data_IF_476507116613
#
_entry.id   IF_476507116613
#
_cell.length_a   1.000
_cell.length_b   1.000
_cell.length_c   1.000
_cell.angle_alpha   90.00
_cell.angle_beta   90.00
_cell.angle_gamma   90.00
#
_symmetry.space_group_name_H-M   'P 1'
#
loop_
_entity.id
_entity.type
_entity.pdbx_description
1 polymer ?
#
# COMPACT_ATOMS: atom_id res chain seq x y z
N UNK A 1 3.28 -27.23 0.74
CA UNK A 1 2.39 -27.07 1.39
C UNK A 1 1.14 -27.96 0.55
N UNK A 2 0.94 -27.81 -0.73
CA UNK A 2 -0.27 -28.46 -1.67
C UNK A 2 0.24 -30.44 -1.43
N UNK A 3 1.71 -30.79 -1.91
CA UNK A 3 1.66 -32.15 -1.58
C UNK A 3 1.30 -32.62 -0.12
N UNK A 4 1.39 -31.72 1.34
CA UNK A 4 1.40 -32.71 2.75
C UNK A 4 -0.05 -32.13 2.71
N UNK A 5 -0.63 -31.17 2.20
CA UNK A 5 -2.44 -31.40 2.25
C UNK A 5 -2.97 -32.52 1.71
N UNK A 6 -2.31 -32.91 0.37
CA UNK A 6 -2.97 -34.21 0.03
C UNK A 6 -2.51 -35.08 0.85
N UNK A 7 -1.59 -35.25 1.49
CA UNK A 7 -1.08 -37.01 2.34
C UNK A 7 -2.18 -36.54 3.38
N UNK A 8 -2.39 -35.08 3.83
CA UNK A 8 -3.05 -35.20 4.99
C UNK A 8 -4.35 -36.25 4.71
N UNK A 9 -5.01 -35.36 3.44
CA UNK A 9 -6.50 -35.67 3.09
C UNK A 9 -6.66 -37.56 3.16
N UNK A 10 -5.72 -37.80 2.22
CA UNK A 10 -5.30 -39.22 1.63
C UNK A 10 -5.57 -39.81 3.52
N UNK A 11 -4.38 -39.21 4.22
CA UNK A 11 -4.37 -40.26 5.64
C UNK A 11 -5.64 -40.00 6.44
N UNK A 12 -6.95 -38.88 6.29
CA UNK A 12 -7.57 -39.34 6.97
C UNK A 12 -8.54 -39.51 6.07
N UNK A 13 -8.61 -40.02 5.00
CA UNK A 13 -9.28 -41.21 4.14
C UNK A 13 -9.37 -42.63 5.04
N UNK A 14 -7.72 -42.92 4.90
CA UNK A 14 -7.15 -44.03 5.34
C UNK A 14 -7.66 -44.44 7.03
N UNK A 15 -8.06 -43.61 7.49
CA UNK A 15 -8.15 -43.40 8.97
C UNK A 15 -9.60 -43.93 9.12
N UNK A 16 -10.82 -43.05 8.25
CA UNK A 16 -12.13 -43.26 8.16
C UNK A 16 -12.44 -44.54 8.05
N UNK A 17 -11.36 -45.05 7.22
CA UNK A 17 -11.69 -46.45 6.63
C UNK A 17 -10.84 -47.85 7.55
N UNK A 18 -9.95 -47.14 8.16
CA UNK A 18 -9.80 -47.99 9.40
C UNK A 18 -10.75 -48.30 11.18
N UNK A 19 -11.79 -47.01 11.34
CA UNK A 19 -12.43 -46.96 11.60
C UNK A 19 -13.51 -47.44 11.97
N UNK A 20 -14.13 -47.43 9.94
CA UNK A 20 -14.87 -48.20 9.62
C UNK A 20 -15.12 -49.73 9.49
N UNK A 21 -13.73 -50.22 8.98
CA UNK A 21 -13.53 -51.80 9.66
C UNK A 21 -13.34 -52.06 10.84
N UNK A 22 -12.75 -51.29 11.49
CA UNK A 22 -12.94 -51.97 13.10
C UNK A 22 -14.41 -51.73 13.68
N UNK A 23 -15.27 -50.94 13.20
CA UNK A 23 -16.81 -50.86 13.85
C UNK A 23 -17.32 -51.92 13.35
N UNK A 24 -17.17 -52.69 12.22
CA UNK A 24 -17.78 -53.47 11.54
C UNK A 24 -16.99 -55.07 12.07
N UNK A 25 -15.96 -55.22 12.81
CA UNK A 25 -15.07 -56.45 12.88
C UNK A 25 -15.54 -56.07 14.55
N UNK A 26 -15.81 -55.35 15.10
CA UNK A 26 -16.67 -55.03 16.40
C UNK A 26 -18.06 -55.62 16.27
N UNK A 27 -18.56 -55.04 15.49
CA UNK A 27 -20.43 -55.67 15.11
C UNK A 27 -20.51 -56.97 14.76
N UNK A 28 -19.47 -57.73 14.21
CA UNK A 28 -19.60 -59.19 13.35
C UNK A 28 -19.08 -60.26 14.51
N UNK A 29 -18.03 -59.52 15.52
CA UNK A 29 -17.36 -60.56 16.66
C UNK A 29 -17.90 -61.33 17.50
N UNK A 30 -18.32 -62.56 16.80
CA UNK A 30 -19.12 -63.46 18.32
C UNK A 30 -17.54 -64.78 18.97
N UNK A 31 -17.21 -64.25 20.15
CA UNK A 31 -16.50 -64.58 20.67
C UNK A 31 -15.55 -63.97 21.72
N UNK A 32 -14.48 -64.35 22.61
CA UNK A 32 -13.51 -63.46 23.47
C UNK A 32 -13.00 -62.02 22.86
N UNK A 33 -13.30 -61.53 22.36
CA UNK A 33 -12.77 -59.98 22.08
C UNK A 33 -11.15 -60.13 21.88
N UNK A 34 -10.84 -60.51 23.22
CA UNK A 34 -9.52 -60.30 23.72
C UNK A 34 -8.57 -61.32 22.91
N UNK A 35 -8.98 -62.23 22.02
CA UNK A 35 -8.47 -63.32 21.45
C UNK A 35 -8.14 -63.00 20.10
N UNK A 36 -8.78 -62.17 19.71
CA UNK A 36 -9.10 -61.64 18.14
C UNK A 36 -7.48 -60.57 17.55
N UNK A 37 -6.92 -61.47 17.47
CA UNK A 37 -5.13 -60.92 16.71
C UNK A 37 -5.49 -60.00 16.25
N UNK A 38 -6.45 -59.85 14.70
CA UNK A 38 -6.73 -59.01 13.98
C UNK A 38 -7.51 -57.87 14.57
N UNK A 39 -8.17 -57.14 15.29
CA UNK A 39 -8.61 -56.30 16.16
C UNK A 39 -7.29 -55.69 16.98
N UNK A 40 -6.45 -56.48 17.59
CA UNK A 40 -5.32 -55.84 18.24
C UNK A 40 -4.60 -55.20 17.48
N UNK A 41 -4.08 -55.92 16.21
CA UNK A 41 -3.21 -55.07 15.30
C UNK A 41 -3.85 -54.07 14.36
N UNK A 42 -5.49 -54.24 14.29
CA UNK A 42 -5.75 -52.53 13.92
C UNK A 42 -5.59 -51.35 15.04
N UNK A 43 -6.07 -51.55 15.80
CA UNK A 43 -5.94 -50.97 17.02
C UNK A 43 -4.55 -50.40 17.56
N UNK A 44 -3.43 -51.18 17.31
CA UNK A 44 -1.80 -50.59 17.13
C UNK A 44 -1.21 -50.22 15.87
N UNK A 45 -2.08 -50.42 14.67
CA UNK A 45 -1.70 -49.49 13.43
C UNK A 45 -2.42 -48.03 13.66
N UNK A 46 -3.54 -48.13 14.36
CA UNK A 46 -4.68 -46.41 14.46
C UNK A 46 -3.41 -46.29 15.89
N UNK A 47 -3.20 -46.75 16.73
CA UNK A 47 -2.28 -45.85 17.74
C UNK A 47 -0.79 -45.44 17.08
N UNK A 48 -0.61 -46.53 16.53
CA UNK A 48 0.98 -45.80 15.45
C UNK A 48 1.07 -44.78 14.77
N UNK A 49 -0.05 -44.15 14.88
CA UNK A 49 -0.56 -42.76 14.01
C UNK A 49 0.85 -41.64 14.29
N UNK A 50 1.53 -41.97 15.11
CA UNK A 50 2.60 -41.19 15.09
C UNK A 50 3.16 -39.68 14.26
N UNK A 51 2.54 -40.22 12.88
CA UNK A 51 3.03 -39.60 11.63
C UNK A 51 2.21 -38.20 11.38
N UNK A 52 0.96 -38.23 12.23
CA UNK A 52 0.00 -37.06 12.47
C UNK A 52 0.55 -36.22 13.09
N UNK A 53 1.31 -36.51 13.99
CA UNK A 53 2.31 -35.45 15.29
C UNK A 53 3.32 -35.02 14.47
N UNK A 54 4.00 -35.62 13.89
CA UNK A 54 5.36 -35.17 12.13
C UNK A 54 4.65 -34.28 11.26
N UNK A 55 3.90 -34.17 10.91
CA UNK A 55 2.73 -34.11 10.28
C UNK A 55 2.35 -32.06 10.52
N UNK A 56 2.07 -32.54 12.04
CA UNK A 56 1.22 -31.39 12.66
C UNK A 56 2.40 -30.26 12.71
N UNK A 57 3.90 -30.77 12.78
CA UNK A 57 4.80 -29.94 12.97
C UNK A 57 5.16 -29.74 11.71
N UNK A 58 5.26 -29.91 10.98
CA UNK A 58 5.95 -29.54 9.48
C UNK A 58 4.74 -28.71 8.87
N UNK A 59 3.35 -29.08 9.10
CA UNK A 59 2.08 -27.88 9.01
C UNK A 59 2.24 -26.51 9.79
N UNK A 60 2.77 -26.37 10.62
CA UNK A 60 2.98 -25.32 11.79
C UNK A 60 4.38 -24.18 10.79
N UNK A 61 5.11 -25.39 10.49
CA UNK A 61 6.00 -24.68 9.93
C UNK A 61 6.26 -24.34 8.81
N UNK A 62 5.32 -24.84 7.68
CA UNK A 62 5.12 -24.34 6.72
C UNK A 62 4.11 -22.76 6.51
N UNK A 63 2.46 -23.28 7.49
CA UNK A 63 2.13 -22.04 7.88
C UNK A 63 3.03 -20.81 7.89
N UNK A 64 3.95 -20.78 8.97
CA UNK A 64 4.95 -19.66 9.69
C UNK A 64 5.67 -19.15 8.02
N UNK A 65 6.25 -19.86 7.83
CA UNK A 65 6.59 -19.58 6.35
C UNK A 65 5.82 -18.87 5.10
N UNK A 66 4.67 -19.44 5.25
CA UNK A 66 3.81 -18.36 4.08
C UNK A 66 2.65 -17.48 4.76
N UNK A 67 3.05 -17.40 6.28
CA UNK A 67 2.18 -16.35 6.78
C UNK A 67 3.67 -14.97 7.05
N UNK A 68 4.41 -15.32 7.23
CA UNK A 68 5.58 -14.06 6.64
C UNK A 68 5.59 -13.08 5.78
N UNK A 69 4.98 -13.97 4.33
CA UNK A 69 4.48 -13.09 3.47
C UNK A 69 3.38 -12.20 3.13
N UNK A 70 2.36 -12.55 4.39
CA UNK A 70 1.29 -12.18 4.49
C UNK A 70 0.89 -10.47 4.22
N UNK A 71 1.95 -9.97 5.19
CA UNK A 71 1.61 -8.70 4.98
C UNK A 71 2.04 -7.64 3.15
N UNK A 72 3.12 -8.27 2.67
CA UNK A 72 3.29 -8.37 1.09
C UNK A 72 1.78 -8.39 0.21
N UNK A 73 1.09 -9.36 0.72
CA UNK A 73 -0.29 -9.62 0.08
C UNK A 73 -1.25 -8.72 0.02
N UNK A 74 -1.28 -8.27 1.49
CA UNK A 74 -2.03 -7.25 1.51
C UNK A 74 -1.90 -5.94 1.58
N UNK A 75 -0.79 -5.75 1.13
CA UNK A 75 -0.66 -4.17 0.72
C UNK A 75 -0.21 -4.29 -0.46
N UNK A 76 -0.03 -5.59 -1.49
CA UNK A 76 -0.26 -5.51 -3.29
C UNK A 76 -2.02 -5.72 -3.08
N UNK A 77 -2.67 -6.37 -2.62
CA UNK A 77 -4.00 -6.13 -2.46
C UNK A 77 -4.56 -5.21 -2.56
N UNK A 78 -3.96 -4.03 -1.39
CA UNK A 78 -4.80 -2.34 -1.10
C UNK A 78 -4.71 -1.88 -2.22
N UNK A 79 -3.16 -1.94 -2.95
CA UNK A 79 -2.55 -1.41 -4.47
C UNK A 79 -3.76 -1.68 -5.47
N UNK A 80 -3.86 -2.90 -5.51
CA UNK A 80 -5.00 -3.24 -6.92
C UNK A 80 -6.26 -2.28 -7.13
N UNK A 81 -6.59 -2.11 -5.48
CA UNK A 81 -8.37 -1.95 -5.27
C UNK A 81 -8.11 -0.23 -5.48
N UNK A 82 -7.00 0.59 -5.19
CA UNK A 82 -6.70 2.05 -5.56
C UNK A 82 -6.19 2.11 -6.81
N UNK A 83 -6.01 1.32 -7.69
CA UNK A 83 -5.88 1.35 -9.37
C UNK A 83 -7.06 1.19 -10.03
N UNK A 84 -8.24 0.34 -9.28
CA UNK A 84 -9.53 -0.10 -9.79
C UNK A 84 -10.52 1.00 -9.90
N UNK A 85 -10.07 2.12 -8.91
CA UNK A 85 -11.29 3.07 -8.11
C UNK A 85 -10.58 4.03 -8.87
N UNK A 86 -9.78 4.37 -9.88
CA UNK A 86 -9.89 5.64 -10.75
C UNK A 86 -10.59 5.21 -12.03
N UNK A 87 -11.42 4.06 -12.33
CA UNK A 87 -12.30 4.46 -13.42
C UNK A 87 -13.61 4.69 -12.52
N UNK A 88 -13.43 5.14 -11.68
CA UNK A 88 -14.59 6.31 -10.65
C UNK A 88 -14.21 7.63 -11.35
N UNK A 89 -13.48 7.95 -11.70
CA UNK A 89 -12.43 9.34 -12.37
C UNK A 89 -13.03 9.39 -13.67
N UNK A 90 -12.23 8.51 -14.74
CA UNK A 90 -12.65 8.26 -15.81
C UNK A 90 -12.69 6.84 -16.44
N UNK A 91 -13.79 6.60 -17.08
CA UNK A 91 -14.48 4.99 -17.27
C UNK A 91 -13.24 4.49 -18.52
N UNK A 92 -12.33 5.17 -18.83
CA UNK A 92 -11.36 4.44 -19.19
C UNK A 92 -10.03 3.99 -18.45
N UNK A 93 -10.27 4.36 -17.30
CA UNK A 93 -8.93 3.98 -16.47
C UNK A 93 -9.14 2.16 -15.76
N UNK A 94 -9.52 1.42 -16.46
CA UNK A 94 -9.74 0.37 -15.88
C UNK A 94 -8.53 -0.59 -16.46
N UNK A 95 -8.35 -1.91 -15.47
CA UNK A 95 -7.05 -2.13 -15.01
C UNK A 95 -7.71 -3.20 -14.90
N UNK A 96 -7.05 -4.66 -15.43
CA UNK A 96 -7.12 -5.82 -15.12
C UNK A 96 -6.24 -6.34 -14.37
N UNK A 97 -6.72 -7.16 -13.36
CA UNK A 97 -6.22 -8.28 -12.59
C UNK A 97 -4.82 -8.76 -13.00
N UNK A 98 -5.14 -9.46 -14.22
CA UNK A 98 -4.48 -10.54 -14.77
C UNK A 98 -2.97 -9.30 -15.13
N UNK A 99 -3.25 -8.00 -15.29
CA UNK A 99 -1.94 -6.80 -16.27
C UNK A 99 -1.75 -7.08 -14.62
N UNK A 100 -2.26 -6.44 -13.57
CA UNK A 100 -1.79 -6.18 -11.87
C UNK A 100 -0.50 -7.38 -11.66
N UNK A 101 -0.92 -8.26 -11.54
CA UNK A 101 -0.41 -10.03 -11.31
C UNK A 101 0.87 -9.69 -12.17
N UNK A 102 0.82 -9.70 -13.85
CA UNK A 102 2.08 -9.86 -13.98
C UNK A 102 3.19 -8.95 -13.85
N UNK A 103 2.73 -7.66 -13.13
CA UNK A 103 3.76 -6.89 -12.65
C UNK A 103 4.38 -7.20 -11.20
N UNK A 104 3.11 -7.58 -10.39
CA UNK A 104 3.61 -8.46 -9.25
C UNK A 104 4.37 -9.80 -9.52
N UNK A 105 4.13 -10.67 -10.30
CA UNK A 105 5.47 -11.62 -10.84
C UNK A 105 6.69 -11.36 -10.58
N UNK A 106 6.92 -10.13 -12.06
CA UNK A 106 7.93 -9.55 -12.66
C UNK A 106 8.44 -9.08 -11.23
N UNK A 107 8.09 -8.62 -10.93
CA UNK A 107 8.78 -7.95 -8.89
C UNK A 107 9.64 -9.01 -8.36
N UNK A 108 8.47 -10.36 -8.40
CA UNK A 108 9.08 -11.54 -7.70
C UNK A 108 10.69 -12.35 -8.29
N UNK A 109 10.16 -11.67 -9.59
CA UNK A 109 11.33 -12.71 -10.56
C UNK A 109 13.03 -12.05 -10.28
N UNK A 110 13.05 -10.63 -9.17
CA UNK A 110 14.69 -10.66 -9.66
C UNK A 110 15.35 -11.49 -8.23
N UNK A 111 16.44 -11.55 -8.78
CA UNK A 111 17.33 -12.12 -8.01
C UNK A 111 17.87 -11.11 -7.02
N UNK A 112 17.35 -11.60 -5.48
CA UNK A 112 17.73 -10.62 -4.30
C UNK A 112 18.49 -11.60 -3.44
N UNK A 113 20.54 -10.88 -3.26
CA UNK A 113 21.12 -11.77 -2.66
C UNK A 113 20.40 -11.90 -1.47
N UNK A 114 21.17 -13.13 -0.38
CA UNK A 114 20.34 -13.70 0.74
C UNK A 114 20.57 -12.54 1.86
N UNK A 115 19.54 -11.73 2.15
CA UNK A 115 18.79 -11.24 3.18
C UNK A 115 17.98 -11.90 4.06
N UNK A 116 17.72 -11.09 4.88
CA UNK A 116 16.49 -11.56 5.89
C UNK A 116 14.90 -11.53 5.24
N UNK A 117 14.11 -12.77 5.70
CA UNK A 117 12.96 -12.48 5.36
C UNK A 117 12.28 -10.93 4.81
N UNK A 118 12.14 -10.46 5.92
CA UNK A 118 11.56 -8.88 6.18
C UNK A 118 12.45 -7.74 5.39
N UNK A 119 13.65 -7.89 5.14
CA UNK A 119 14.48 -7.33 4.18
C UNK A 119 13.79 -7.45 3.07
N UNK A 120 13.94 -8.29 2.70
CA UNK A 120 13.61 -8.96 1.45
C UNK A 120 11.94 -8.72 0.77
N UNK A 121 11.14 -8.29 2.13
CA UNK A 121 9.18 -8.08 1.52
C UNK A 121 9.59 -6.98 1.53
N UNK A 122 10.26 -5.92 2.43
CA UNK A 122 10.45 -4.63 2.17
C UNK A 122 10.66 -4.10 0.81
N UNK A 123 11.81 -4.52 0.17
CA UNK A 123 12.15 -4.41 -0.92
C UNK A 123 11.57 -4.97 -2.29
N UNK A 124 11.05 -5.88 -1.71
CA UNK A 124 9.84 -6.19 -3.15
C UNK A 124 8.22 -5.21 -2.86
N UNK A 125 8.38 -4.85 -2.30
CA UNK A 125 6.61 -3.81 -1.76
C UNK A 125 7.32 -2.89 -2.09
N UNK A 126 8.49 -2.07 -1.99
CA UNK A 126 9.09 -1.00 -2.72
C UNK A 126 8.78 -1.29 -4.18
N UNK A 127 9.83 -2.15 -4.47
CA UNK A 127 10.19 -2.21 -5.51
C UNK A 127 8.10 -2.26 -6.35
N UNK A 128 7.46 -3.36 -5.80
CA UNK A 128 5.86 -3.41 -6.17
C UNK A 128 5.51 -2.04 -6.57
N UNK A 129 5.35 -0.91 -5.51
CA UNK A 129 5.01 -0.01 -5.37
C UNK A 129 5.64 1.33 -6.94
N UNK A 130 6.62 0.71 -7.06
CA UNK A 130 7.24 1.96 -8.11
C UNK A 130 6.75 1.25 -9.36
N UNK A 131 7.05 0.35 -9.52
CA UNK A 131 6.74 -0.84 -10.88
C UNK A 131 4.97 -0.27 -11.38
N UNK A 132 4.42 -0.48 -10.29
CA UNK A 132 2.73 -0.30 -10.07
C UNK A 132 2.44 1.34 -10.42
N UNK A 133 3.02 1.81 -10.12
CA UNK A 133 2.83 3.64 -9.55
C UNK A 133 3.73 4.17 -11.23
N UNK A 134 4.38 3.44 -12.45
CA UNK A 134 5.06 4.16 -13.34
C UNK A 134 4.03 3.45 -14.21
N UNK A 135 3.17 1.94 -14.40
CA UNK A 135 2.82 1.56 -15.22
C UNK A 135 1.35 2.25 -15.14
N UNK A 136 1.06 2.51 -14.44
CA UNK A 136 -0.48 3.32 -14.15
C UNK A 136 -0.25 5.01 -14.69
N UNK A 137 0.99 5.38 -13.98
CA UNK A 137 1.01 6.70 -14.48
C UNK A 137 1.25 6.88 -16.64
N UNK A 138 2.20 6.02 -17.01
CA UNK A 138 2.00 5.66 -17.92
C UNK A 138 0.70 5.40 -19.58
N UNK A 139 -0.56 5.31 -18.16
CA UNK A 139 -1.54 4.98 -19.16
C UNK A 139 -2.61 6.28 -18.72
N UNK A 140 -2.37 7.07 -17.85
CA UNK A 140 -3.10 8.23 -17.37
C UNK A 140 -2.91 9.38 -18.01
N UNK A 141 -3.78 10.55 -18.38
CA UNK A 141 -3.65 11.54 -18.86
C UNK A 141 -2.84 12.72 -18.22
N UNK A 142 -1.43 13.53 -18.34
CA UNK A 142 -0.85 13.99 -17.43
C UNK A 142 -1.14 14.81 -16.64
N UNK A 143 -2.71 15.19 -16.48
CA UNK A 143 -3.13 16.16 -15.54
C UNK A 143 -3.53 15.31 -14.39
N UNK A 144 -3.95 13.84 -14.58
CA UNK A 144 -4.19 12.96 -13.30
C UNK A 144 -3.39 12.06 -12.78
N UNK A 145 -1.66 12.62 -13.41
CA UNK A 145 -1.02 11.62 -12.59
C UNK A 145 -0.48 12.65 -11.28
N UNK A 146 -0.51 13.36 -10.93
CA UNK A 146 -0.39 14.05 -10.01
C UNK A 146 -1.13 13.43 -8.86
N UNK A 147 -2.87 13.78 -9.24
CA UNK A 147 -4.13 13.36 -8.21
C UNK A 147 -3.92 12.10 -8.25
N UNK A 148 -3.22 10.84 -9.08
CA UNK A 148 -3.20 9.72 -8.56
C UNK A 148 -2.16 9.05 -7.36
N UNK A 149 -0.77 9.89 -8.03
CA UNK A 149 0.46 10.35 -7.23
C UNK A 149 -0.09 10.25 -5.62
N UNK A 150 -0.55 11.45 -5.19
CA UNK A 150 -1.04 11.59 -4.12
C UNK A 150 -2.10 11.13 -3.24
N UNK A 151 -3.01 10.34 -4.23
CA UNK A 151 -3.68 9.25 -3.44
C UNK A 151 -3.29 7.69 -3.55
N UNK A 152 -2.23 7.79 -4.28
CA UNK A 152 -1.38 5.97 -4.04
C UNK A 152 -0.59 6.74 -2.72
N UNK A 153 0.16 7.68 -2.87
CA UNK A 153 0.74 7.45 -1.35
C UNK A 153 0.39 8.03 -0.19
N UNK A 154 -1.36 8.36 -0.43
CA UNK A 154 -2.02 8.51 1.08
C UNK A 154 -2.63 7.13 1.40
N UNK A 155 -2.61 5.81 0.51
CA UNK A 155 -3.05 4.73 0.55
C UNK A 155 -1.84 3.69 1.17
N UNK A 156 -0.68 4.20 0.35
CA UNK A 156 0.95 2.57 0.74
C UNK A 156 1.13 3.60 1.83
N UNK A 157 0.92 4.87 2.57
CA UNK A 157 1.52 5.57 3.19
C UNK A 157 1.30 6.34 4.43
N UNK A 158 -0.19 5.85 5.08
CA UNK A 158 -1.14 6.65 6.05
C UNK A 158 -0.62 7.47 7.09
N UNK A 159 0.52 6.68 7.59
CA UNK A 159 1.46 7.11 8.79
C UNK A 159 1.98 8.61 8.14
N UNK A 160 1.93 8.66 6.99
CA UNK A 160 2.54 10.49 6.63
C UNK A 160 1.39 11.14 7.22
N UNK A 161 0.23 10.95 7.54
CA UNK A 161 -0.73 11.99 7.32
C UNK A 161 -1.25 11.59 8.66
N UNK A 162 -1.46 13.16 9.16
CA UNK A 162 -1.94 13.35 10.32
C UNK A 162 -3.59 13.03 10.35
N UNK A 163 -4.46 12.70 11.37
CA UNK A 163 -5.65 12.70 11.41
C UNK A 163 -6.25 14.00 10.49
N UNK A 164 -7.47 14.15 10.36
CA UNK A 164 -8.19 15.40 9.32
C UNK A 164 -7.41 15.93 8.68
N UNK A 165 -6.05 15.76 7.97
CA UNK A 165 -5.43 16.58 7.14
C UNK A 165 -5.60 16.12 5.73
N UNK A 166 -5.78 15.41 4.77
CA UNK A 166 -6.54 15.04 3.72
C UNK A 166 -8.44 15.34 4.00
N UNK A 167 -8.98 15.63 4.55
CA UNK A 167 -9.73 16.02 4.86
C UNK A 167 -9.75 17.61 4.44
N UNK A 168 -8.70 18.22 5.22
CA UNK A 168 -8.62 19.69 5.39
C UNK A 168 -8.13 19.73 3.41
N UNK A 169 -7.23 18.79 3.26
CA UNK A 169 -6.77 18.95 1.85
C UNK A 169 -7.74 19.38 0.65
N UNK A 170 -8.06 18.17 1.05
CA UNK A 170 -9.23 17.95 0.09
C UNK A 170 -10.32 19.02 0.12
N UNK A 171 -11.04 19.72 0.86
CA UNK A 171 -11.89 20.72 1.06
C UNK A 171 -13.28 20.02 2.08
N UNK A 172 -13.10 18.94 2.02
CA UNK A 172 -14.25 18.44 2.93
C UNK A 172 -14.14 18.61 4.75
N UNK A 173 -13.53 19.43 5.01
CA UNK A 173 -13.73 20.15 6.29
C UNK A 173 -13.87 21.37 6.03
N UNK A 174 -14.74 22.11 6.00
CA UNK A 174 -15.32 23.60 5.70
C UNK A 174 -15.17 24.33 7.69
N UNK A 175 -14.27 26.01 6.89
CA UNK A 175 -14.19 25.95 8.70
C UNK A 175 -15.25 27.10 8.83
N UNK A 176 -15.66 27.63 10.07
CA UNK A 176 -16.66 28.69 10.35
C UNK A 176 -15.80 29.88 10.26
N UNK A 177 -16.70 30.88 10.28
CA UNK A 177 -15.79 32.42 10.14
C UNK A 177 -15.80 32.62 11.57
N UNK A 178 -14.41 31.79 12.14
CA UNK A 178 -13.66 32.93 13.82
C UNK A 178 -12.82 33.72 13.03
N UNK A 179 -13.48 34.88 13.59
CA UNK A 179 -12.86 36.95 13.60
C UNK A 179 -11.75 36.87 14.83
N UNK A 180 -10.76 35.58 14.01
CA UNK A 180 -9.28 35.84 14.68
C UNK A 180 -8.81 37.23 14.24
N UNK A 181 -7.67 37.81 15.11
CA UNK A 181 -6.38 38.71 14.89
C UNK A 181 -5.80 37.99 14.07
N UNK A 182 -5.59 38.48 12.86
CA UNK A 182 -4.55 37.84 11.88
C UNK A 182 -3.69 38.42 11.86
N UNK A 183 -2.06 38.48 11.59
CA UNK A 183 -0.75 39.54 10.73
C UNK A 183 -1.58 40.38 9.78
N UNK A 184 -1.08 41.51 9.73
CA UNK A 184 -1.75 42.44 8.82
C UNK A 184 -0.96 42.08 7.36
N UNK A 185 0.35 41.01 7.31
CA UNK A 185 0.73 40.73 5.82
C UNK A 185 0.12 39.53 5.29
N UNK A 186 -0.90 39.01 5.82
CA UNK A 186 -1.73 38.14 4.83
C UNK A 186 -2.81 38.21 4.11
N UNK A 187 -2.95 38.40 2.95
CA UNK A 187 -4.31 38.65 2.28
C UNK A 187 -5.58 38.28 3.14
N UNK A 188 -6.35 39.11 2.82
CA UNK A 188 -8.43 39.07 3.00
C UNK A 188 -8.38 37.73 2.63
N UNK A 189 -8.33 37.66 1.65
CA UNK A 189 -8.44 36.35 0.41
C UNK A 189 -8.35 34.97 1.02
N UNK A 190 -7.22 35.11 2.27
CA UNK A 190 -6.69 33.88 2.90
C UNK A 190 -6.96 33.62 3.79
N UNK A 191 -7.62 34.28 4.70
CA UNK A 191 -8.28 34.59 6.39
C UNK A 191 -8.72 33.10 6.60
N UNK A 192 -9.80 32.38 5.07
CA UNK A 192 -10.16 31.52 5.30
C UNK A 192 -9.52 30.37 5.59
N UNK A 193 -8.82 29.91 4.38
CA UNK A 193 -7.76 28.87 4.83
C UNK A 193 -6.88 29.18 6.19
N UNK A 194 -6.47 30.28 6.54
CA UNK A 194 -5.65 30.12 7.81
C UNK A 194 -6.26 29.86 9.17
N UNK A 195 -7.53 30.31 9.22
CA UNK A 195 -8.71 30.01 9.90
C UNK A 195 -8.81 28.86 9.96
N UNK A 196 -9.01 28.03 8.98
CA UNK A 196 -9.26 26.34 9.31
C UNK A 196 -8.40 25.84 9.60
N UNK A 197 -6.83 25.99 9.26
CA UNK A 197 -5.54 25.43 9.66
C UNK A 197 -5.48 25.74 10.99
N UNK A 198 -6.02 27.17 11.65
CA UNK A 198 -5.82 27.36 13.01
C UNK A 198 -7.13 26.62 13.44
N UNK A 199 -8.05 26.54 13.54
CA UNK A 199 -9.21 25.63 13.92
C UNK A 199 -8.97 23.88 14.33
N UNK A 200 -8.15 23.35 12.94
CA UNK A 200 -8.47 22.01 12.68
C UNK A 200 -6.69 21.53 13.29
N UNK A 201 -5.82 22.46 13.46
CA UNK A 201 -4.40 22.14 13.50
C UNK A 201 -3.89 23.34 14.45
N UNK A 202 -4.25 23.51 16.31
CA UNK A 202 -4.19 24.46 16.83
C UNK A 202 -2.10 24.52 17.10
N UNK A 203 -1.69 23.18 17.20
CA UNK A 203 0.08 23.12 17.39
C UNK A 203 0.52 23.50 15.98
N UNK A 204 0.36 23.01 15.39
CA UNK A 204 0.89 23.39 14.04
C UNK A 204 0.71 24.86 13.60
N UNK A 205 -0.41 25.53 13.95
CA UNK A 205 -0.08 27.02 13.93
C UNK A 205 0.54 27.33 14.67
N UNK A 206 0.80 27.55 15.90
CA UNK A 206 1.17 27.97 17.15
C UNK A 206 2.80 27.87 16.97
N UNK A 207 3.37 26.17 15.94
CA UNK A 207 4.74 26.02 16.13
C UNK A 207 5.25 27.13 14.39
N UNK A 208 4.45 27.74 13.60
CA UNK A 208 4.59 28.54 12.67
C UNK A 208 4.79 29.51 12.77
N UNK A 209 4.59 30.18 14.22
CA UNK A 209 4.62 31.48 14.82
C UNK A 209 4.60 32.91 13.33
N UNK A 210 3.12 32.71 12.92
CA UNK A 210 2.67 33.41 11.79
C UNK A 210 2.83 35.15 12.66
N UNK A 211 3.48 35.38 13.04
CA UNK A 211 3.39 36.62 13.90
C UNK A 211 4.60 37.45 13.41
N UNK A 212 6.04 36.17 13.16
CA UNK A 212 7.42 37.01 12.82
C UNK A 212 7.37 37.31 11.50
N UNK A 213 6.93 38.73 10.57
CA UNK A 213 6.44 39.12 9.60
C UNK A 213 7.60 39.21 9.01
N UNK A 214 8.91 39.24 9.32
CA UNK A 214 10.44 39.50 8.33
C UNK A 214 10.65 38.34 7.89
N UNK A 215 10.55 36.45 8.78
CA UNK A 215 10.36 35.57 8.06
C UNK A 215 9.41 34.89 7.05
N UNK A 216 8.31 35.12 7.30
CA UNK A 216 7.10 35.18 6.26
C UNK A 216 6.91 36.05 4.69
N UNK A 217 7.57 37.13 5.07
CA UNK A 217 8.16 38.15 4.11
C UNK A 217 8.72 37.27 3.33
N UNK A 218 10.08 37.18 3.75
CA UNK A 218 11.40 36.26 3.39
C UNK A 218 10.51 34.99 2.28
N UNK A 219 9.89 34.06 2.60
CA UNK A 219 8.82 32.86 2.34
C UNK A 219 7.84 33.46 1.28
N UNK A 220 7.39 34.84 1.21
CA UNK A 220 6.65 35.04 0.42
C UNK A 220 6.81 35.52 -1.17
N UNK A 221 8.14 35.73 -0.89
CA UNK A 221 9.00 36.70 -1.97
C UNK A 221 9.88 35.74 -2.53
N UNK A 222 9.62 34.45 -1.91
CA UNK A 222 10.60 33.20 -2.82
C UNK A 222 9.66 32.61 -3.85
N UNK A 223 10.81 32.73 -4.78
CA UNK A 223 10.37 31.86 -5.96
C UNK A 223 10.03 30.26 -5.71
N UNK A 224 10.86 29.86 -4.87
CA UNK A 224 11.05 28.44 -4.68
C UNK A 224 10.66 28.20 -3.07
N UNK A 225 9.19 28.40 -2.39
CA UNK A 225 8.96 28.47 -1.24
C UNK A 225 8.90 27.18 -0.67
N UNK A 226 8.31 26.19 -1.67
CA UNK A 226 8.07 24.75 -1.37
C UNK A 226 9.47 23.98 -1.42
N UNK A 227 10.37 24.52 -1.23
CA UNK A 227 12.04 24.01 -1.13
C UNK A 227 11.98 23.98 0.45
N UNK A 228 12.23 22.53 0.80
CA UNK A 228 12.73 22.56 2.36
C UNK A 228 13.92 23.30 3.17
N UNK A 229 14.78 23.56 2.20
CA UNK A 229 15.99 24.21 2.71
C UNK A 229 16.27 25.22 3.27
N UNK A 230 14.88 26.58 2.56
CA UNK A 230 14.93 27.93 2.94
C UNK A 230 13.99 28.22 3.78
N UNK A 231 13.24 27.47 4.44
CA UNK A 231 12.13 28.30 5.34
C UNK A 231 12.59 27.53 6.89
N UNK A 232 12.99 28.80 7.74
CA UNK A 232 13.94 28.93 8.98
C UNK A 232 12.94 28.24 10.01
N UNK A 233 11.28 28.21 10.02
CA UNK A 233 10.43 28.31 11.03
C UNK A 233 10.13 26.69 11.06
N UNK A 234 10.80 25.99 9.86
CA UNK A 234 9.83 24.37 9.69
C UNK A 234 11.20 23.67 9.94
N UNK A 235 12.65 23.99 9.83
CA UNK A 235 13.72 23.51 10.38
C UNK A 235 13.65 23.07 12.02
N UNK A 236 13.50 23.84 12.62
CA UNK A 236 12.85 23.45 14.50
C UNK A 236 11.85 22.65 15.14
N UNK A 237 10.56 22.29 14.08
CA UNK A 237 9.78 22.04 14.54
C UNK A 237 9.05 20.72 14.30
N UNK A 238 9.78 20.61 12.79
CA UNK A 238 9.68 18.95 12.39
C UNK A 238 10.32 18.09 11.79
N UNK A 239 11.42 17.97 13.09
CA UNK A 239 11.67 16.71 13.52
C UNK A 239 10.88 15.71 13.77
N UNK A 240 10.51 15.32 12.32
CA UNK A 240 10.49 13.50 12.29
C UNK A 240 9.44 12.99 10.99
N UNK A 241 8.74 13.70 10.06
CA UNK A 241 8.06 13.72 9.63
C UNK A 241 7.55 14.61 8.03
N UNK A 242 8.05 14.83 7.06
CA UNK A 242 7.53 14.22 5.94
C UNK A 242 5.92 14.63 5.41
N UNK A 243 5.34 14.81 6.10
CA UNK A 243 3.97 15.27 6.83
C UNK A 243 3.38 16.39 5.36
N UNK A 244 2.09 15.77 5.25
CA UNK A 244 1.01 16.84 3.99
C UNK A 244 1.12 18.42 4.65
N UNK A 245 1.25 18.35 6.02
CA UNK A 245 1.61 19.36 6.39
C UNK A 245 1.98 20.70 5.73
N UNK A 246 3.12 20.23 5.65
CA UNK A 246 3.74 21.43 4.78
C UNK A 246 2.91 21.84 2.88
N UNK A 247 2.28 20.75 2.93
CA UNK A 247 1.52 21.37 1.60
C UNK A 247 0.14 22.10 2.02
N UNK A 248 -0.45 21.93 2.72
CA UNK A 248 -1.43 22.64 3.76
C UNK A 248 -0.81 24.42 4.10
N UNK A 249 0.56 24.25 4.61
CA UNK A 249 0.75 26.14 4.24
C UNK A 249 0.70 26.27 3.80
N UNK A 250 1.54 26.05 2.22
CA UNK A 250 1.71 26.50 1.56
C UNK A 250 0.07 26.15 0.47
N UNK A 251 -0.89 25.44 0.29
CA UNK A 251 -2.22 25.74 0.61
C UNK A 251 -2.98 26.74 1.18
N UNK A 252 -2.53 27.24 2.02
CA UNK A 252 -3.08 27.87 2.85
C UNK A 252 -2.67 29.57 2.54
N UNK A 253 -1.15 29.64 1.94
CA UNK A 253 -0.16 30.73 1.91
C UNK A 253 -0.52 31.47 0.76
N UNK A 254 0.17 29.95 -0.03
CA UNK A 254 0.70 30.45 -1.48
C UNK A 254 -0.03 29.28 -2.83
N UNK A 255 -1.36 29.25 -2.76
CA UNK A 255 -1.81 28.51 -3.99
C UNK A 255 -1.32 28.15 -4.94
N UNK A 256 -0.47 29.52 -5.60
CA UNK A 256 0.07 29.89 -7.02
C UNK A 256 1.11 28.48 -7.22
N UNK A 257 1.79 28.18 -5.91
CA UNK A 257 2.97 27.18 -5.62
C UNK A 257 2.60 25.67 -5.16
N UNK A 258 1.10 25.31 -5.38
CA UNK A 258 0.55 24.08 -4.52
C UNK A 258 0.96 22.91 -5.36
N UNK A 259 0.74 22.92 -6.98
CA UNK A 259 1.08 22.05 -7.87
C UNK A 259 2.44 21.94 -7.43
N UNK A 260 3.63 22.63 -7.31
CA UNK A 260 5.11 22.27 -7.22
C UNK A 260 5.27 21.32 -5.73
N UNK A 261 4.56 21.99 -4.69
CA UNK A 261 4.90 21.19 -3.46
C UNK A 261 4.24 20.02 -3.35
N UNK A 262 2.62 19.65 -4.08
CA UNK A 262 1.96 18.35 -4.26
C UNK A 262 3.81 17.48 -4.89
N UNK A 263 3.88 17.88 -5.87
CA UNK A 263 4.89 17.28 -6.53
C UNK A 263 6.01 16.65 -6.06
N UNK A 264 6.61 17.88 -5.17
CA UNK A 264 7.65 17.59 -4.46
C UNK A 264 7.62 16.51 -3.47
N UNK A 265 6.61 16.76 -2.46
CA UNK A 265 5.76 15.71 -1.19
C UNK A 265 5.55 14.47 -2.10
N UNK A 266 5.20 13.77 -3.02
CA UNK A 266 4.64 13.22 -3.47
C UNK A 266 6.06 12.46 -4.22
N UNK A 267 7.23 13.04 -4.94
CA UNK A 267 8.13 12.56 -5.11
C UNK A 267 9.02 12.42 -4.12
N UNK A 268 9.31 12.79 -3.09
CA UNK A 268 10.18 12.60 -1.55
C UNK A 268 9.53 11.18 -0.67
N UNK A 269 7.89 10.99 -0.93
CA UNK A 269 7.02 9.93 -0.66
C UNK A 269 7.40 8.82 -1.48
N UNK A 270 7.48 8.66 -2.43
CA UNK A 270 8.00 7.10 -4.02
C UNK A 270 8.78 7.18 -3.98
N UNK A 271 10.15 7.63 -3.36
CA UNK A 271 11.83 7.54 -3.46
C UNK A 271 12.08 7.65 -4.87
N UNK A 272 11.12 8.36 -5.95
CA UNK A 272 11.79 8.30 -6.90
C UNK A 272 11.53 9.96 -7.47
N UNK A 273 11.86 10.87 -8.21
CA UNK A 273 11.69 11.73 -8.77
C UNK A 273 10.52 11.11 -9.85
N UNK A 274 9.05 11.87 -9.55
CA UNK A 274 8.41 12.52 -10.44
C UNK A 274 8.71 12.79 -11.64
N UNK A 275 9.35 11.67 -12.44
CA UNK A 275 9.24 11.92 -13.99
C UNK A 275 8.15 12.19 -14.48
N UNK A 276 7.57 13.27 -14.37
CA UNK A 276 6.02 13.72 -14.96
C UNK A 276 6.11 13.35 -16.52
N UNK A 277 7.65 13.42 -17.05
CA UNK A 277 8.20 13.49 -18.25
C UNK A 277 8.62 11.82 -18.58
N UNK A 278 7.52 10.80 -18.92
CA UNK A 278 7.75 9.63 -19.05
C UNK A 278 7.67 10.19 -20.77
N UNK A 279 8.52 10.21 -21.37
CA UNK A 279 8.42 9.68 -22.99
C UNK A 279 8.36 8.47 -23.54
N UNK A 280 7.49 8.52 -24.24
CA UNK A 280 6.99 7.08 -24.93
C UNK A 280 8.27 6.48 -25.90
N UNK A 281 9.36 6.44 -25.16
CA UNK A 281 10.75 5.62 -25.81
C UNK A 281 10.99 4.92 -25.31
N UNK A 282 10.04 4.51 -24.72
CA UNK A 282 10.31 2.92 -23.86
C UNK A 282 9.58 1.64 -23.92
N UNK A 283 8.56 2.15 -25.02
CA UNK A 283 7.95 0.87 -25.39
C UNK A 283 8.60 -0.06 -26.37
N UNK A 284 9.54 -0.63 -25.68
CA UNK A 284 10.53 -1.55 -26.29
C UNK A 284 9.85 -3.09 -26.35
N UNK A 285 9.81 -3.86 -27.31
CA UNK A 285 9.52 -5.09 -27.30
C UNK A 285 9.28 -6.30 -26.50
N UNK A 286 10.18 -5.59 -25.36
CA UNK A 286 10.50 -6.52 -24.01
C UNK A 286 8.95 -6.31 -22.55
N UNK A 287 7.83 -5.44 -23.28
CA UNK A 287 6.58 -5.09 -21.84
C UNK A 287 5.39 -5.69 -22.94
N UNK A 288 5.79 -6.00 -24.12
CA UNK A 288 4.06 -6.36 -25.43
C UNK A 288 4.53 -7.98 -25.97
N UNK A 289 3.41 -8.59 -24.64
CA UNK A 289 3.60 -10.10 -25.83
C UNK A 289 1.93 -9.87 -26.63
N UNK A 290 2.08 -10.93 -27.56
CA UNK A 290 1.27 -10.95 -28.49
C UNK A 290 0.20 -10.77 -28.00
N UNK A 291 -0.39 -11.29 -27.12
CA UNK A 291 -2.08 -11.47 -26.17
C UNK A 291 -2.60 -10.16 -25.73
N UNK A 292 -1.85 -9.11 -25.80
CA UNK A 292 -2.51 -7.48 -25.42
C UNK A 292 -2.66 -6.22 -26.25
N UNK A 293 -3.97 -6.34 -27.27
CA UNK A 293 -4.09 -5.31 -27.54
C UNK A 293 -3.75 -3.85 -26.81
N UNK A 294 -2.92 -2.98 -27.91
CA UNK A 294 -2.36 -1.67 -27.38
C UNK A 294 -3.36 -0.98 -27.66
N UNK A 295 -3.71 -0.08 -26.46
CA UNK A 295 -4.82 1.15 -26.77
C UNK A 295 -3.91 2.09 -26.73
N UNK A 296 -3.86 2.86 -28.02
CA UNK A 296 -3.30 4.51 -27.58
C UNK A 296 -4.47 5.35 -27.65
N UNK A 297 -4.47 6.28 -26.58
CA UNK A 297 -5.50 7.27 -26.61
C UNK A 297 -4.73 8.63 -27.52
N UNK A 298 -5.68 9.35 -28.29
CA UNK A 298 -5.22 10.23 -29.07
C UNK A 298 -5.83 11.12 -28.73
N UNK A 299 -5.62 12.58 -28.31
CA UNK A 299 -5.84 14.07 -27.98
C UNK A 299 -5.72 14.32 -29.10
N UNK A 300 -6.91 15.42 -29.47
CA UNK A 300 -6.92 16.44 -30.64
C UNK A 300 -5.70 16.92 -30.64
N UNK A 301 -4.91 16.82 -31.70
CA UNK A 301 -3.65 18.03 -32.04
C UNK A 301 -2.47 17.35 -31.52
N UNK A 302 -2.00 16.62 -31.26
CA UNK A 302 -0.74 15.65 -30.85
C UNK A 302 -1.13 13.65 -31.89
#
# INVERSE_FOLDING_TARGET
KTKLLQQKEEKKIQLAQLEESLLETLATAQGSILENKELIESLNQTKASSALIQSHHLQTSLDQERDAYLPLAKTASEMYFMITDLSKIYNMYRFSLASFLRLFHRALQTEQESESTDVRISTLESRLKNMVHEYICRSLFKADQLMFALHFVKGMNPELFQENEWDVFTGLIVGDMVQVPFPSWIDQQRLMAVALLKSTFPVLYQSLCLNDSDLWFTFSRSSCCEQRRRSPSFSRALTLFQSLSQVLVVQALRPDRLQSAMADFASQALGNELNLQIYYKYLTHSSLRACVCVCVWSIEGY
#
